data_IF_200685834892
#
_entry.id   IF_200685834892
#
_cell.length_a   1.000
_cell.length_b   1.000
_cell.length_c   1.000
_cell.angle_alpha   90.00
_cell.angle_beta   90.00
_cell.angle_gamma   90.00
#
_symmetry.space_group_name_H-M   'P 1'
#
loop_
_entity.id
_entity.type
_entity.pdbx_description
1 polymer ?
#
# COMPACT_ATOMS: atom_id res chain seq x y z
N UNK A 1 16.35 2.09 -3.75
CA UNK A 1 16.66 1.18 -2.94
C UNK A 1 18.51 1.12 -4.03
N UNK A 2 18.30 2.18 -5.16
CA UNK A 2 19.40 1.58 -5.28
C UNK A 2 21.03 2.79 -5.04
N UNK A 3 20.53 3.77 -4.20
CA UNK A 3 21.15 4.67 -3.42
C UNK A 3 21.85 3.69 -2.03
N UNK A 4 20.40 2.82 -1.77
CA UNK A 4 21.45 2.23 -0.63
C UNK A 4 21.89 1.03 -0.62
N UNK A 5 21.05 -0.01 -1.31
CA UNK A 5 21.91 -1.37 -1.67
C UNK A 5 22.54 -1.62 -3.19
N UNK A 6 23.14 -0.82 -3.61
CA UNK A 6 23.32 -0.53 -5.17
C UNK A 6 22.25 -1.10 -6.07
N UNK A 7 22.56 -0.84 -8.06
CA UNK A 7 21.58 -1.00 -8.85
C UNK A 7 21.12 -2.43 -8.75
N UNK A 8 21.78 -3.38 -8.37
CA UNK A 8 21.03 -4.81 -8.73
C UNK A 8 19.38 -4.71 -7.90
N UNK A 9 18.90 -3.88 -6.65
CA UNK A 9 18.63 -4.73 -5.63
C UNK A 9 17.15 -3.59 -6.05
N UNK A 10 16.46 -3.86 -6.68
CA UNK A 10 15.28 -3.39 -7.48
C UNK A 10 14.23 -3.64 -7.78
N UNK A 11 14.16 -5.06 -7.64
CA UNK A 11 12.59 -5.73 -7.53
C UNK A 11 12.08 -5.64 -6.83
N UNK A 12 10.60 -5.80 -7.25
CA UNK A 12 9.35 -5.61 -6.07
C UNK A 12 8.86 -6.75 -6.39
N UNK A 13 8.10 -7.62 -5.20
CA UNK A 13 7.35 -8.39 -5.59
C UNK A 13 5.89 -8.18 -4.84
N UNK A 14 5.29 -8.54 -5.78
CA UNK A 14 3.65 -8.46 -5.31
C UNK A 14 2.62 -9.58 -5.39
N UNK A 15 1.60 -9.46 -5.75
CA UNK A 15 0.54 -10.58 -5.40
C UNK A 15 -0.50 -11.41 -6.72
N UNK A 16 -0.22 -12.11 -7.43
CA UNK A 16 -1.34 -13.01 -8.07
C UNK A 16 -2.87 -12.34 -7.46
N UNK A 17 -3.50 -11.80 -8.46
CA UNK A 17 -4.42 -10.98 -8.26
C UNK A 17 -4.62 -10.03 -7.54
N UNK A 18 -3.62 -9.12 -7.38
CA UNK A 18 -3.61 -7.83 -6.95
C UNK A 18 -3.68 -6.99 -8.12
N UNK A 19 -4.06 -5.08 -7.52
CA UNK A 19 -4.63 -4.49 -8.33
C UNK A 19 -3.96 -3.04 -7.61
N UNK A 20 -3.03 -2.32 -8.29
CA UNK A 20 -2.04 -1.77 -7.45
C UNK A 20 -2.32 -0.11 -8.41
N UNK A 21 -2.86 -0.18 -9.84
CA UNK A 21 -3.13 1.12 -10.42
C UNK A 21 -3.33 0.75 -12.13
N UNK A 22 -3.44 2.09 -12.83
CA UNK A 22 -3.33 2.02 -14.66
C UNK A 22 -2.37 2.84 -14.95
N UNK A 23 -1.02 3.57 -14.00
CA UNK A 23 -0.30 4.10 -14.54
C UNK A 23 0.96 2.99 -14.77
N UNK A 24 2.06 3.68 -15.65
CA UNK A 24 2.39 2.31 -16.42
C UNK A 24 3.14 1.12 -15.35
N UNK A 25 3.61 2.07 -13.77
CA UNK A 25 4.57 0.97 -12.97
C UNK A 25 3.49 0.04 -12.37
N UNK A 26 2.45 1.26 -11.60
CA UNK A 26 1.72 0.38 -11.02
C UNK A 26 0.84 -0.81 -11.72
N UNK A 27 0.61 -0.41 -13.07
CA UNK A 27 0.11 -1.49 -14.25
C UNK A 27 1.04 -2.63 -13.90
N UNK A 28 2.46 -2.68 -14.28
CA UNK A 28 3.15 -3.99 -14.05
C UNK A 28 2.52 -4.08 -12.28
N UNK A 29 2.87 -3.82 -11.85
CA UNK A 29 2.70 -4.10 -10.14
C UNK A 29 1.60 -4.98 -9.62
N UNK A 30 0.08 -4.61 -11.07
CA UNK A 30 -0.63 -5.29 -10.59
C UNK A 30 -0.77 -6.90 -10.97
N UNK A 31 -0.66 -7.86 -10.66
CA UNK A 31 -1.14 -9.14 -10.66
C UNK A 31 -1.79 -10.00 -11.07
N UNK A 32 -2.02 -9.11 -12.34
CA UNK A 32 -3.75 -9.40 -13.04
C UNK A 32 -3.60 -9.25 -14.83
N UNK A 33 -3.11 -10.57 -15.20
CA UNK A 33 -2.59 -10.90 -16.65
C UNK A 33 -3.64 -10.45 -17.75
N UNK A 34 -5.04 -9.71 -17.16
CA UNK A 34 -5.99 -9.31 -17.92
C UNK A 34 -5.81 -7.90 -18.43
N UNK A 35 -5.58 -7.60 -17.60
CA UNK A 35 -4.85 -5.90 -17.49
C UNK A 35 -4.01 -5.71 -17.56
N UNK A 36 -2.70 -6.56 -18.75
CA UNK A 36 -1.20 -6.13 -19.04
C UNK A 36 -1.18 -6.37 -20.67
N UNK A 37 -2.70 -6.89 -21.32
CA UNK A 37 -3.10 -6.92 -22.69
C UNK A 37 -2.78 -5.65 -23.01
N UNK A 38 -2.11 -5.31 -24.44
CA UNK A 38 -1.79 -4.63 -25.37
C UNK A 38 -1.32 -2.94 -24.76
N UNK A 39 -0.58 -3.41 -23.56
CA UNK A 39 -0.39 -1.80 -22.80
C UNK A 39 1.39 -2.10 -22.70
N UNK A 40 2.27 -2.97 -23.33
CA UNK A 40 3.35 -3.08 -23.04
C UNK A 40 4.34 -1.95 -23.88
N UNK A 41 5.53 -2.18 -24.15
CA UNK A 41 6.26 -2.54 -23.06
C UNK A 41 6.19 -2.15 -21.64
N UNK A 42 6.30 -3.27 -20.64
CA UNK A 42 6.15 -2.71 -19.00
C UNK A 42 7.91 -2.86 -18.62
N UNK A 43 8.22 -1.42 -17.59
CA UNK A 43 8.91 -1.81 -16.88
C UNK A 43 9.40 -3.02 -16.20
N UNK A 44 10.48 -3.81 -16.28
CA UNK A 44 11.24 -4.70 -15.63
C UNK A 44 11.12 -4.83 -14.19
N UNK A 45 11.84 -5.91 -13.76
CA UNK A 45 11.82 -6.00 -11.64
C UNK A 45 10.57 -6.05 -11.15
N UNK A 46 9.93 -6.72 -11.51
CA UNK A 46 8.23 -7.36 -10.97
C UNK A 46 8.42 -8.68 -10.28
N UNK A 47 7.43 -9.44 -9.73
CA UNK A 47 7.97 -11.03 -9.85
C UNK A 47 6.45 -10.89 -8.87
N UNK A 48 5.52 -11.84 -9.44
CA UNK A 48 4.51 -11.85 -8.86
C UNK A 48 4.39 -13.39 -8.16
N UNK A 49 3.73 -13.81 -6.74
CA UNK A 49 3.83 -14.78 -6.45
C UNK A 49 2.08 -15.18 -5.37
N UNK A 50 1.36 -16.02 -5.31
CA UNK A 50 0.40 -16.65 -5.18
C UNK A 50 0.13 -16.33 -3.45
N UNK A 51 -1.67 -15.27 -3.80
CA UNK A 51 -1.29 -14.67 -2.09
C UNK A 51 -1.11 -16.02 -1.16
N UNK A 52 -1.12 -15.50 0.14
CA UNK A 52 -0.95 -16.85 1.12
C UNK A 52 -0.16 -17.85 1.12
N UNK A 53 0.77 -17.88 -0.32
CA UNK A 53 1.86 -18.80 -0.27
C UNK A 53 3.11 -18.29 0.42
N UNK A 54 2.95 -17.79 1.12
CA UNK A 54 4.46 -17.65 1.88
C UNK A 54 5.67 -18.23 1.36
N UNK A 55 5.80 -19.93 1.21
CA UNK A 55 6.85 -20.49 0.62
C UNK A 55 7.17 -20.11 -0.54
N UNK A 56 6.50 -19.69 -1.74
CA UNK A 56 6.57 -19.46 -3.11
C UNK A 56 7.21 -17.71 -3.06
N UNK A 57 6.84 -16.70 -2.08
CA UNK A 57 6.99 -15.21 -1.50
C UNK A 57 8.61 -15.73 -1.35
N UNK A 58 8.87 -15.98 0.04
CA UNK A 58 10.47 -16.73 0.40
C UNK A 58 10.89 -17.24 -0.92
N UNK A 59 10.88 -18.19 -1.60
CA UNK A 59 12.09 -18.82 -2.76
C UNK A 59 11.93 -17.86 -3.87
N UNK A 60 11.13 -16.87 -4.33
CA UNK A 60 10.75 -15.55 -5.16
C UNK A 60 11.78 -14.82 -4.71
N UNK A 61 12.31 -14.44 -3.44
CA UNK A 61 13.16 -12.92 -2.95
C UNK A 61 14.46 -13.65 -3.04
N UNK A 62 15.07 -13.30 -4.03
CA UNK A 62 16.44 -13.69 -4.35
C UNK A 62 17.44 -11.91 -3.22
N UNK A 63 18.27 -12.25 -4.06
CA UNK A 63 19.03 -10.55 -3.84
C UNK A 63 18.87 -9.20 -4.28
N UNK A 64 18.06 -9.35 -5.90
CA UNK A 64 18.02 -7.92 -6.44
C UNK A 64 16.50 -7.77 -6.01
N UNK A 65 15.92 -8.45 -4.65
CA UNK A 65 14.38 -8.46 -4.61
C UNK A 65 14.47 -7.11 -3.11
N UNK A 66 14.58 -5.81 -3.33
CA UNK A 66 13.68 -4.83 -2.41
C UNK A 66 13.18 -4.67 -1.63
N UNK A 67 11.72 -4.91 -2.24
CA UNK A 67 10.33 -4.76 -1.60
C UNK A 67 9.45 -5.79 -1.83
N UNK A 68 8.39 -5.70 -0.65
CA UNK A 68 7.43 -6.09 -1.09
C UNK A 68 6.22 -5.16 -0.86
N UNK A 69 5.12 -5.96 -1.98
CA UNK A 69 4.05 -4.80 -2.47
C UNK A 69 2.60 -5.70 -2.32
N UNK A 70 1.60 -5.27 -1.34
CA UNK A 70 0.45 -6.33 -1.04
C UNK A 70 -0.83 -5.28 -0.68
N UNK A 71 -1.94 -5.93 -0.97
CA UNK A 71 -3.18 -5.56 -0.29
C UNK A 71 -3.74 -6.13 0.73
N UNK A 72 -4.09 -6.09 1.75
CA UNK A 72 -4.20 -6.76 2.94
C UNK A 72 -5.35 -7.70 2.70
N UNK A 73 -6.45 -6.83 1.77
CA UNK A 73 -7.83 -7.34 1.15
C UNK A 73 -7.48 -7.60 -0.56
N UNK A 74 -7.55 -8.10 -0.96
CA UNK A 74 -7.53 -8.04 -2.65
C UNK A 74 -9.11 -7.17 -2.96
N UNK A 75 -9.12 -6.16 -3.37
CA UNK A 75 -10.65 -5.88 -3.96
C UNK A 75 -10.92 -6.56 -5.20
N UNK A 76 -10.28 -5.92 -6.27
CA UNK A 76 -10.14 -6.09 -7.35
C UNK A 76 -10.47 -7.44 -7.82
N UNK A 77 -9.51 -8.39 -6.94
CA UNK A 77 -9.27 -10.22 -6.42
C UNK A 77 -10.40 -10.59 -6.12
N UNK A 78 -11.38 -10.16 -6.10
CA UNK A 78 -12.74 -10.82 -5.48
C UNK A 78 -13.05 -10.31 -3.96
N UNK A 79 -12.31 -9.37 -3.62
CA UNK A 79 -12.87 -8.91 -1.72
C UNK A 79 -11.83 -10.07 -0.89
N UNK A 80 -10.80 -10.42 -1.47
CA UNK A 80 -10.06 -11.40 -0.44
C UNK A 80 -9.42 -10.86 0.65
N UNK A 81 -9.70 -11.20 1.44
CA UNK A 81 -8.79 -10.80 2.97
C UNK A 81 -7.30 -12.03 2.65
N UNK A 82 -6.44 -11.50 3.13
CA UNK A 82 -5.32 -12.16 3.70
C UNK A 82 -5.30 -12.74 4.87
N UNK A 83 -4.82 -13.87 5.17
CA UNK A 83 -4.52 -14.94 6.17
C UNK A 83 -3.91 -14.15 7.55
N UNK A 84 -4.03 -13.63 8.63
CA UNK A 84 -3.13 -12.79 9.31
C UNK A 84 -1.71 -13.48 9.71
N UNK A 85 -1.61 -14.34 9.88
CA UNK A 85 -0.02 -15.53 10.36
C UNK A 85 0.19 -15.31 9.24
N UNK A 86 -0.39 -15.29 7.73
CA UNK A 86 0.55 -15.22 6.49
C UNK A 86 1.26 -13.55 6.47
N UNK A 87 0.55 -12.28 6.69
CA UNK A 87 1.21 -11.09 6.90
C UNK A 87 1.97 -11.09 8.32
N UNK A 88 1.90 -11.91 9.32
CA UNK A 88 3.00 -11.75 9.96
C UNK A 88 4.08 -12.13 9.78
N UNK A 89 4.18 -13.39 9.35
CA UNK A 89 5.28 -13.77 8.32
C UNK A 89 5.97 -13.19 7.42
N UNK A 90 5.05 -12.67 6.35
CA UNK A 90 5.47 -11.62 5.28
C UNK A 90 6.14 -10.80 5.85
N UNK A 91 6.07 -9.75 7.15
CA UNK A 91 6.16 -8.57 7.84
C UNK A 91 7.68 -8.64 8.35
N UNK A 92 7.59 -9.92 9.28
CA UNK A 92 8.83 -10.66 10.08
C UNK A 92 9.61 -10.70 8.90
N UNK A 93 9.83 -11.52 7.83
CA UNK A 93 10.43 -11.90 6.77
C UNK A 93 11.13 -10.86 5.94
N UNK A 94 10.45 -9.53 5.84
CA UNK A 94 10.58 -8.40 5.28
C UNK A 94 11.75 -7.66 5.85
N UNK A 95 11.33 -7.42 7.31
CA UNK A 95 12.36 -7.14 8.61
C UNK A 95 13.53 -7.59 8.75
N UNK A 96 13.64 -9.24 8.26
CA UNK A 96 14.59 -9.61 8.95
C UNK A 96 15.73 -9.86 7.36
N UNK A 97 15.27 -9.54 6.16
CA UNK A 97 15.74 -9.24 5.22
C UNK A 97 16.33 -7.98 4.64
N UNK A 98 15.99 -6.76 5.19
CA UNK A 98 15.80 -5.92 5.26
C UNK A 98 15.37 -5.07 3.52
N UNK A 99 13.56 -5.93 3.59
CA UNK A 99 13.05 -5.27 2.61
C UNK A 99 12.29 -4.44 2.86
N UNK A 100 11.96 -3.55 2.26
CA UNK A 100 10.49 -2.38 2.27
C UNK A 100 9.05 -3.16 2.05
N UNK A 101 8.72 -3.13 2.99
CA UNK A 101 7.22 -3.42 2.97
C UNK A 101 6.35 -2.71 2.93
N UNK A 102 5.56 -2.63 1.78
CA UNK A 102 4.76 -1.83 1.16
C UNK A 102 2.93 -2.29 1.35
N UNK A 103 2.26 -1.31 2.01
CA UNK A 103 0.87 -1.83 1.94
C UNK A 103 -0.25 -1.19 1.06
N UNK A 104 -0.62 -1.58 0.02
CA UNK A 104 -1.62 -0.77 -0.92
C UNK A 104 -2.96 -0.42 0.07
N UNK A 105 -3.22 0.81 0.84
CA UNK A 105 -4.33 0.94 1.54
C UNK A 105 -5.37 2.03 0.92
N UNK A 106 -5.02 1.70 -0.55
CA UNK A 106 -6.09 2.62 -1.93
C UNK A 106 -7.20 2.78 -1.33
N UNK A 107 -7.85 1.74 -1.28
CA UNK A 107 -9.20 0.77 -1.72
C UNK A 107 -9.52 0.25 0.45
N UNK A 108 -8.96 -0.19 1.28
CA UNK A 108 -9.14 -0.43 2.57
C UNK A 108 -8.90 0.50 3.31
N UNK A 109 -8.48 1.13 3.04
CA UNK A 109 -7.86 2.62 4.34
C UNK A 109 -9.36 3.81 4.08
N UNK A 110 -8.73 4.66 4.77
CA UNK A 110 -9.70 6.09 5.16
C UNK A 110 -10.91 4.98 5.75
N UNK A 111 -11.15 4.45 6.23
CA UNK A 111 -12.37 3.91 7.82
C UNK A 111 -12.84 2.60 7.00
N UNK A 112 -12.55 2.23 5.43
CA UNK A 112 -13.00 0.97 4.62
C UNK A 112 -13.72 -0.07 5.41
N UNK A 113 -12.58 -0.59 6.24
CA UNK A 113 -12.73 -1.81 6.91
C UNK A 113 -13.20 -0.90 8.71
N UNK A 114 -13.38 -0.52 9.17
CA UNK A 114 -13.87 0.19 10.59
C UNK A 114 -12.49 0.53 11.04
N UNK A 115 -11.53 0.46 10.33
CA UNK A 115 -10.36 1.21 11.09
C UNK A 115 -9.65 2.21 10.14
N UNK A 116 -8.88 3.18 10.55
CA UNK A 116 -8.56 4.38 9.86
C UNK A 116 -7.77 3.55 8.49
N UNK A 117 -6.55 2.46 8.83
CA UNK A 117 -5.76 1.73 8.15
C UNK A 117 -6.46 0.24 8.22
N UNK A 118 -6.47 -0.16 7.40
CA UNK A 118 -6.69 -2.35 7.50
C UNK A 118 -5.62 -2.51 7.93
N UNK A 119 -3.99 -1.94 8.37
CA UNK A 119 -3.09 -2.49 8.83
C UNK A 119 -3.31 -3.09 10.57
N UNK A 120 -4.27 -1.51 11.19
CA UNK A 120 -4.71 -1.74 12.51
C UNK A 120 -5.09 -3.44 12.63
N UNK A 121 -5.97 -3.47 11.86
CA UNK A 121 -6.41 -5.00 12.12
C UNK A 121 -5.03 -6.32 12.22
N UNK A 122 -4.23 -6.03 11.95
CA UNK A 122 -2.97 -7.01 12.11
C UNK A 122 -1.82 -6.86 12.57
N UNK A 123 -2.06 -5.35 13.23
CA UNK A 123 -0.86 -4.99 14.11
C UNK A 123 0.40 -4.42 13.42
N UNK A 124 0.07 -4.30 12.58
CA UNK A 124 0.81 -4.20 10.96
C UNK A 124 1.47 -2.95 11.01
N UNK A 125 2.65 -2.90 11.22
CA UNK A 125 3.95 -1.33 11.17
C UNK A 125 4.40 -1.41 9.49
N UNK A 126 3.90 -1.43 8.59
CA UNK A 126 4.72 -1.26 7.02
C UNK A 126 5.69 -0.28 6.74
N UNK A 127 6.54 0.22 5.87
CA UNK A 127 7.77 1.09 6.08
C UNK A 127 6.64 2.17 4.94
N UNK A 128 5.84 1.37 3.83
CA UNK A 128 4.94 2.71 3.42
C UNK A 128 3.49 2.55 3.18
N UNK A 129 2.75 3.11 3.31
CA UNK A 129 1.62 2.57 2.91
C UNK A 129 0.83 3.94 2.22
N UNK A 130 -0.10 3.71 0.90
CA UNK A 130 -0.49 4.45 -0.34
C UNK A 130 -2.12 4.61 0.27
N UNK A 131 -2.64 5.60 -0.01
CA UNK A 131 -3.68 5.98 0.30
C UNK A 131 -4.72 6.74 -1.01
N UNK A 132 -6.00 6.63 -1.48
CA UNK A 132 -6.69 7.70 -2.40
C UNK A 132 -7.73 7.40 -1.96
N UNK A 133 -8.33 7.46 -3.42
CA UNK A 133 -10.09 7.07 -2.84
C UNK A 133 -11.14 7.75 -2.12
N UNK A 134 -11.13 7.31 -0.96
CA UNK A 134 -12.00 7.70 0.08
C UNK A 134 -11.37 8.85 0.94
N UNK A 135 -10.26 9.06 0.71
CA UNK A 135 -9.56 10.31 1.23
C UNK A 135 -9.65 11.44 0.80
N UNK A 136 -9.98 11.94 -0.49
CA UNK A 136 -10.53 12.39 -1.23
C UNK A 136 -12.22 12.84 -0.79
N UNK A 137 -12.82 11.91 -0.45
CA UNK A 137 -14.24 12.48 -0.58
C UNK A 137 -14.84 12.51 -1.65
N UNK A 138 -14.48 12.17 -2.78
CA UNK A 138 -15.01 12.25 -4.03
C UNK A 138 -13.82 13.21 -4.85
N UNK A 139 -12.82 13.97 -4.22
CA UNK A 139 -11.87 14.71 -5.46
C UNK A 139 -10.58 13.91 -5.66
N UNK A 140 -9.84 14.18 -6.41
CA UNK A 140 -8.79 12.99 -7.11
C UNK A 140 -7.58 13.85 -5.99
N UNK A 141 -7.36 12.78 -5.15
CA UNK A 141 -6.07 12.98 -4.50
C UNK A 141 -5.68 11.32 -3.80
N UNK A 142 -4.03 11.39 -4.03
CA UNK A 142 -3.26 10.45 -3.57
C UNK A 142 -2.32 10.90 -2.37
N UNK A 143 -2.11 10.02 -1.15
CA UNK A 143 -1.09 10.55 -0.53
C UNK A 143 -0.42 8.99 0.16
N UNK A 144 1.36 9.17 0.19
CA UNK A 144 2.03 8.18 0.23
C UNK A 144 2.75 8.52 2.12
N UNK A 145 2.63 7.36 2.98
CA UNK A 145 2.99 7.57 4.30
C UNK A 145 4.13 6.59 3.88
N UNK A 146 5.34 7.08 4.58
CA UNK A 146 6.68 6.42 4.77
C UNK A 146 7.37 6.98 6.35
N UNK A 147 8.02 5.55 6.17
CA UNK A 147 8.36 5.52 7.79
C UNK A 147 9.85 6.46 7.34
N UNK A 148 10.48 7.26 8.68
CA UNK A 148 11.73 8.30 8.19
C UNK A 148 12.55 7.75 7.26
N UNK A 149 13.03 6.28 7.91
CA UNK A 149 13.86 5.67 7.18
C UNK A 149 13.60 5.54 5.37
N UNK A 150 12.93 5.83 4.97
CA UNK A 150 12.04 5.72 3.11
C UNK A 150 12.01 7.28 3.40
N UNK A 151 11.38 8.00 3.94
CA UNK A 151 11.59 9.14 3.53
C UNK A 151 12.86 10.03 3.66
N UNK A 152 14.00 9.58 3.98
CA UNK A 152 15.16 10.25 3.65
C UNK A 152 16.05 9.85 2.09
N UNK A 153 15.01 8.98 1.52
CA UNK A 153 15.31 9.17 -0.01
C UNK A 153 14.41 9.65 -0.77
N UNK A 154 13.46 10.52 -0.17
CA UNK A 154 12.59 11.44 -1.17
C UNK A 154 12.78 12.82 -1.20
N UNK A 155 13.72 13.24 -1.09
CA UNK A 155 14.09 14.95 -1.32
C UNK A 155 13.62 15.48 -2.42
N UNK A 156 13.76 17.01 -2.40
CA UNK A 156 13.49 17.82 -3.57
C UNK A 156 13.94 17.51 -4.69
N UNK A 157 13.08 17.24 -5.95
CA UNK A 157 13.29 16.74 -7.02
C UNK A 157 13.27 15.30 -7.21
N UNK A 158 13.28 14.62 -6.40
CA UNK A 158 13.10 12.89 -6.70
C UNK A 158 11.70 12.48 -7.27
N UNK A 159 10.69 13.47 -7.10
CA UNK A 159 9.47 13.27 -7.57
C UNK A 159 8.71 14.18 -7.91
N UNK A 160 7.48 14.60 -8.53
CA UNK A 160 6.75 15.67 -8.81
C UNK A 160 5.18 14.88 -9.41
N UNK A 161 4.24 16.22 -9.18
CA UNK A 161 3.19 16.22 -9.71
C UNK A 161 2.46 17.38 -10.12
N UNK A 162 1.70 17.99 -11.16
CA UNK A 162 1.66 18.98 -11.50
C UNK A 162 0.52 19.39 -10.85
N UNK A 163 -0.28 18.75 -10.18
CA UNK A 163 -1.38 18.70 -9.41
C UNK A 163 -1.57 18.34 -7.89
N UNK A 164 -0.52 17.55 -7.55
CA UNK A 164 -0.49 16.95 -6.05
C UNK A 164 -0.07 18.02 -5.03
N UNK A 165 -1.07 17.87 -4.49
CA UNK A 165 -0.81 19.15 -3.03
C UNK A 165 -1.52 20.31 -3.50
N UNK A 166 -2.75 20.08 -4.22
CA UNK A 166 -3.46 21.76 -4.61
C UNK A 166 -4.26 21.86 -2.89
N UNK A 167 -4.42 23.61 -3.18
CA UNK A 167 -5.48 23.37 -2.02
C UNK A 167 -6.72 22.89 -1.55
N UNK A 168 -7.57 22.84 -3.20
CA UNK A 168 -8.78 22.09 -2.87
C UNK A 168 -8.99 21.21 -2.74
N UNK A 169 -8.25 20.14 -3.13
CA UNK A 169 -8.45 18.58 -3.06
C UNK A 169 -7.89 18.22 -1.81
N UNK A 170 -6.74 19.24 -0.88
CA UNK A 170 -6.42 19.18 0.42
C UNK A 170 -7.68 19.42 1.36
N UNK A 171 -8.09 20.56 0.95
CA UNK A 171 -9.35 20.54 1.74
C UNK A 171 -10.25 19.99 2.22
N UNK A 172 -10.54 19.15 0.73
CA UNK A 172 -11.37 17.91 0.61
C UNK A 172 -10.95 16.53 1.90
N UNK A 173 -9.58 16.35 1.49
CA UNK A 173 -8.94 15.36 2.28
C UNK A 173 -9.22 15.52 3.74
N UNK A 174 -8.85 16.74 4.03
CA UNK A 174 -8.99 17.38 5.60
C UNK A 174 -10.36 17.19 6.27
N UNK A 175 -11.37 17.94 5.17
CA UNK A 175 -12.67 17.88 5.76
C UNK A 175 -12.96 15.64 6.20
N UNK A 176 -12.95 15.26 4.86
CA UNK A 176 -12.70 13.91 5.81
C UNK A 176 -12.04 13.22 6.86
N UNK A 177 -11.18 13.69 7.18
CA UNK A 177 -10.17 13.15 8.91
C UNK A 177 -10.69 13.73 9.42
N UNK A 178 -11.45 15.03 9.32
CA UNK A 178 -11.95 15.92 10.26
C UNK A 178 -13.24 14.88 10.67
N UNK A 179 -14.36 14.43 9.89
CA UNK A 179 -15.42 13.76 9.84
C UNK A 179 -15.53 12.57 10.18
N UNK A 180 -13.89 11.83 10.20
CA UNK A 180 -13.79 10.44 10.38
C UNK A 180 -13.20 10.60 12.37
N UNK A 181 -12.70 11.82 13.12
CA UNK A 181 -12.22 11.75 14.30
C UNK A 181 -13.42 12.43 14.82
N UNK A 182 -14.40 13.17 14.53
CA UNK A 182 -15.50 13.21 15.04
C UNK A 182 -16.41 12.12 15.12
N UNK A 183 -16.43 11.28 14.33
CA UNK A 183 -17.05 10.01 14.35
C UNK A 183 -16.76 8.66 15.42
N UNK A 184 -15.55 9.11 15.93
CA UNK A 184 -14.31 8.35 16.52
C UNK A 184 -14.98 8.93 17.95
N UNK A 185 -14.72 10.31 17.87
CA UNK A 185 -15.42 10.30 19.50
C UNK A 185 -16.84 10.86 20.06
N UNK A 186 -17.69 10.57 19.03
CA UNK A 186 -19.09 10.48 19.18
C UNK A 186 -19.23 8.97 19.91
N UNK A 187 -18.56 7.72 19.24
CA UNK A 187 -18.81 6.25 19.35
C UNK A 187 -17.90 6.03 20.80
N UNK A 188 -17.25 6.81 20.86
CA UNK A 188 -16.26 6.52 22.38
C UNK A 188 -17.46 7.67 23.73
N UNK A 189 -18.01 8.32 23.52
CA UNK A 189 -18.70 9.29 23.88
C UNK A 189 -20.44 7.95 24.39
N UNK A 190 -20.73 7.56 23.15
CA UNK A 190 -22.23 6.82 23.06
C UNK A 190 -21.74 5.69 24.21
N UNK A 191 -20.63 4.98 24.29
CA UNK A 191 -19.68 3.86 25.03
C UNK A 191 -19.64 3.89 26.26
N UNK A 192 -19.65 5.57 27.24
CA UNK A 192 -19.74 5.83 28.45
C UNK A 192 -21.25 6.00 28.92
N UNK A 193 -21.84 6.41 28.22
CA UNK A 193 -23.50 6.72 28.26
C UNK A 193 -24.62 5.89 28.73
N UNK A 194 -23.51 4.32 28.43
CA UNK A 194 -24.44 3.04 28.72
C UNK A 194 -23.72 2.23 29.92
N UNK A 195 -22.94 3.57 31.11
CA UNK A 195 -23.08 2.49 32.52
C UNK A 195 -23.79 3.02 33.40
#
# INVERSE_FOLDING_TARGET
STDTYGAARNKVITLVNSFHGRTLATLTATGQDVFHQYFGPFPGNFAYVPAGDFSALRDAADDTVCAVMLELIQGEGGVVALDADYVAKVAEFCKKRDLVLIVDEVQTGVGRTGKFLACEHFDLHPDIVTLAKGLGGGLPIGAVLMTAKVAEHMGPGTHGSTFGGNPVVCAGALAVLDAMEDRKSTRLNSSHASK
#
